data_IF_234324474296
#
_entry.id   IF_234324474296
#
_cell.length_a   1.000
_cell.length_b   1.000
_cell.length_c   1.000
_cell.angle_alpha   90.00
_cell.angle_beta   90.00
_cell.angle_gamma   90.00
#
_symmetry.space_group_name_H-M   'P 1'
#
loop_
_entity.id
_entity.type
_entity.pdbx_description
1 polymer ?
#
# COMPACT_ATOMS: atom_id res chain seq x y z
N UNK A 1 6.56 22.06 -32.18
CA UNK A 1 5.91 23.11 -31.19
C UNK A 1 4.63 23.30 -31.18
N UNK A 2 3.75 22.05 -31.88
CA UNK A 2 2.28 22.61 -32.13
C UNK A 2 1.19 21.71 -30.99
N UNK A 3 2.02 20.53 -30.40
CA UNK A 3 1.67 19.74 -29.82
C UNK A 3 1.24 20.16 -28.17
N UNK A 4 1.79 21.00 -27.67
CA UNK A 4 1.20 21.59 -26.65
C UNK A 4 -0.09 22.59 -26.13
N UNK A 5 0.05 23.23 -27.23
CA UNK A 5 -1.42 24.11 -27.51
C UNK A 5 -2.78 23.44 -27.73
N UNK A 6 -2.81 21.87 -28.54
CA UNK A 6 -4.42 21.33 -28.33
C UNK A 6 -4.19 20.50 -26.41
N UNK A 7 -3.09 21.10 -25.92
CA UNK A 7 -3.38 20.49 -24.28
C UNK A 7 -4.16 21.29 -23.19
N UNK A 8 -4.36 22.41 -23.97
CA UNK A 8 -4.75 24.00 -23.68
C UNK A 8 -6.36 24.24 -23.64
N UNK A 9 -6.29 23.69 -25.24
CA UNK A 9 -8.17 23.54 -25.37
C UNK A 9 -9.03 23.00 -24.64
N UNK A 10 -8.32 21.63 -24.64
CA UNK A 10 -9.36 20.84 -23.49
C UNK A 10 -9.38 21.11 -22.01
N UNK A 11 -8.62 21.88 -21.39
CA UNK A 11 -8.63 22.08 -19.62
C UNK A 11 -9.27 23.64 -19.91
N UNK A 12 -9.59 24.66 -20.40
CA UNK A 12 -9.91 25.53 -21.01
C UNK A 12 -11.52 26.25 -20.66
N UNK A 13 -12.02 25.24 -20.35
CA UNK A 13 -14.01 25.39 -20.28
C UNK A 13 -14.73 25.21 -19.38
N UNK A 14 -13.80 25.41 -18.09
CA UNK A 14 -14.82 25.63 -16.76
C UNK A 14 -14.22 25.17 -15.61
N UNK A 15 -13.00 24.78 -14.98
CA UNK A 15 -12.25 25.09 -13.54
C UNK A 15 -11.41 25.33 -13.55
N UNK A 16 -11.29 26.46 -12.04
CA UNK A 16 -10.39 27.14 -11.80
C UNK A 16 -8.71 25.81 -12.01
N UNK A 17 -8.02 26.28 -12.34
CA UNK A 17 -6.43 25.37 -12.58
C UNK A 17 -5.48 26.12 -11.23
N UNK A 18 -6.01 26.21 -10.49
CA UNK A 18 -4.94 26.51 -9.21
C UNK A 18 -4.18 25.76 -8.37
N UNK A 19 -2.90 26.41 -8.16
CA UNK A 19 -2.10 25.52 -6.97
C UNK A 19 -2.87 25.33 -5.81
N UNK A 20 -3.11 24.54 -5.13
CA UNK A 20 -3.59 24.30 -3.62
C UNK A 20 -2.40 24.12 -3.12
N UNK A 21 -2.68 25.76 -2.15
CA UNK A 21 -1.68 26.08 -0.76
C UNK A 21 -2.67 25.72 0.58
N UNK A 22 -1.53 25.11 1.11
CA UNK A 22 -2.66 25.01 2.72
C UNK A 22 -2.28 26.87 3.63
N UNK A 23 -3.76 27.29 3.46
CA UNK A 23 -3.28 29.22 4.52
C UNK A 23 -3.90 28.61 5.89
N UNK A 24 -3.79 29.36 6.46
CA UNK A 24 -4.98 29.68 8.07
C UNK A 24 -5.88 30.69 6.88
N UNK A 25 -7.28 30.53 7.71
CA UNK A 25 -8.45 31.36 7.07
C UNK A 25 -8.14 32.70 7.12
N UNK A 26 -7.65 33.55 8.22
CA UNK A 26 -7.00 34.82 7.72
C UNK A 26 -5.65 35.34 7.13
N UNK A 27 -4.91 34.19 6.37
CA UNK A 27 -3.60 34.10 5.75
C UNK A 27 -4.15 34.06 3.96
N UNK A 28 -5.34 33.78 4.00
CA UNK A 28 -5.58 33.44 2.44
C UNK A 28 -5.59 34.26 1.27
N UNK A 29 -4.75 34.41 0.42
CA UNK A 29 -4.62 35.52 -0.34
C UNK A 29 -5.41 35.84 -1.22
N UNK A 30 -6.09 37.24 -1.36
CA UNK A 30 -7.16 37.74 -2.31
C UNK A 30 -7.55 37.19 -3.62
N UNK A 31 -8.80 36.59 -3.65
CA UNK A 31 -9.34 35.53 -4.77
C UNK A 31 -9.05 34.29 -4.33
N UNK A 32 -8.23 33.45 -3.15
CA UNK A 32 -8.30 32.10 -3.04
C UNK A 32 -9.74 31.59 -2.38
N UNK A 33 -10.09 30.32 -3.35
CA UNK A 33 -11.44 29.73 -3.08
C UNK A 33 -11.28 29.03 -2.03
N UNK A 34 -11.80 28.60 -0.84
CA UNK A 34 -11.27 28.31 0.10
C UNK A 34 -12.07 26.91 -0.04
N UNK A 35 -11.60 25.76 0.25
CA UNK A 35 -11.80 24.23 -0.51
C UNK A 35 -11.55 23.47 0.71
N UNK A 36 -13.06 22.89 1.10
CA UNK A 36 -13.29 21.74 1.84
C UNK A 36 -11.78 20.49 1.85
N UNK A 37 -11.22 19.87 2.32
CA UNK A 37 -9.93 18.90 2.74
C UNK A 37 -10.54 17.65 1.41
N UNK A 38 -12.02 17.06 1.55
CA UNK A 38 -12.41 16.58 -0.02
C UNK A 38 -12.19 16.80 -1.25
N UNK A 39 -12.73 18.07 -1.25
CA UNK A 39 -13.10 19.04 -2.60
C UNK A 39 -11.22 19.47 -3.30
N UNK A 40 -10.18 19.50 -1.97
CA UNK A 40 -9.29 19.55 -2.67
C UNK A 40 -8.96 18.35 -3.21
N UNK A 41 -9.02 17.14 -2.44
CA UNK A 41 -8.34 16.06 -2.93
C UNK A 41 -8.87 15.58 -4.13
N UNK A 42 -10.08 15.97 -4.73
CA UNK A 42 -11.21 15.79 -5.79
C UNK A 42 -10.50 16.24 -6.89
N UNK A 43 -10.17 17.85 -6.54
CA UNK A 43 -9.43 18.26 -7.48
C UNK A 43 -8.16 17.93 -8.11
N UNK A 44 -7.31 17.64 -7.00
CA UNK A 44 -5.94 16.81 -7.22
C UNK A 44 -5.81 15.55 -7.59
N UNK A 45 -6.87 14.78 -7.76
CA UNK A 45 -6.97 13.40 -8.47
C UNK A 45 -7.36 13.90 -9.93
N UNK A 46 -8.12 14.72 -10.11
CA UNK A 46 -8.42 14.93 -11.34
C UNK A 46 -7.59 15.87 -12.58
N UNK A 47 -6.87 16.70 -11.39
CA UNK A 47 -5.61 17.07 -12.65
C UNK A 47 -4.98 16.05 -13.04
N UNK A 48 -3.90 15.18 -11.80
CA UNK A 48 -3.62 14.08 -11.83
C UNK A 48 -3.94 13.06 -12.90
N UNK A 49 -5.38 12.89 -12.89
CA UNK A 49 -6.21 11.82 -13.90
C UNK A 49 -5.91 12.87 -15.74
N UNK A 50 -5.89 13.92 -15.73
CA UNK A 50 -5.53 14.67 -17.11
C UNK A 50 -4.41 14.93 -17.55
N UNK A 51 -3.28 14.87 -16.29
CA UNK A 51 -1.81 15.13 -16.42
C UNK A 51 -1.23 14.69 -17.91
N UNK A 52 -0.08 15.05 -18.36
CA UNK A 52 -0.08 14.59 -19.97
C UNK A 52 1.47 15.25 -19.73
N UNK A 53 2.71 14.47 -19.80
CA UNK A 53 2.73 13.05 -19.94
C UNK A 53 2.73 12.13 -18.69
N UNK A 54 1.37 11.22 -18.75
CA UNK A 54 0.90 9.88 -18.30
C UNK A 54 2.37 9.46 -17.14
N UNK A 55 3.71 9.48 -17.77
CA UNK A 55 4.70 8.76 -17.35
C UNK A 55 5.30 9.71 -15.17
N UNK A 56 4.45 11.22 -15.54
CA UNK A 56 4.66 11.52 -15.03
C UNK A 56 3.97 11.54 -13.32
N UNK A 57 2.60 10.94 -13.41
CA UNK A 57 1.85 10.42 -12.51
C UNK A 57 1.46 9.32 -12.68
N UNK A 58 1.62 8.12 -12.69
CA UNK A 58 2.06 6.71 -13.10
C UNK A 58 2.28 6.00 -11.73
N UNK A 59 3.42 6.82 -10.79
CA UNK A 59 3.49 5.69 -9.58
C UNK A 59 2.43 6.75 -8.29
N UNK A 60 1.68 7.38 -8.99
CA UNK A 60 0.62 8.25 -7.69
C UNK A 60 -0.64 7.41 -8.06
N UNK A 61 -1.05 6.88 -9.46
CA UNK A 61 -2.48 6.01 -10.54
C UNK A 61 -2.22 4.69 -9.84
N UNK A 62 -0.52 4.34 -9.74
CA UNK A 62 -0.47 2.71 -9.97
C UNK A 62 0.42 1.95 -8.46
N UNK A 63 0.37 2.55 -7.69
CA UNK A 63 1.66 2.68 -6.34
C UNK A 63 0.65 1.86 -5.65
N UNK A 64 -0.45 2.21 -5.39
CA UNK A 64 -1.00 1.29 -4.08
C UNK A 64 -1.54 0.24 -4.64
N UNK A 65 -1.66 -0.37 -6.18
CA UNK A 65 -2.25 -1.33 -6.73
C UNK A 65 -0.93 -2.51 -6.50
N UNK A 66 -0.07 -1.52 -6.96
CA UNK A 66 1.44 -2.54 -6.86
C UNK A 66 1.87 -2.82 -5.33
N UNK A 67 1.22 -2.10 -3.99
CA UNK A 67 1.89 -2.17 -3.16
C UNK A 67 0.78 -3.43 -2.57
N UNK A 68 -1.09 -3.06 -2.66
CA UNK A 68 -1.21 -4.29 -2.49
C UNK A 68 -1.03 -5.86 -3.14
N UNK A 69 -0.82 -5.57 -4.24
CA UNK A 69 -0.41 -6.82 -5.02
C UNK A 69 1.33 -7.73 -4.53
N UNK A 70 1.70 -6.66 -4.16
CA UNK A 70 2.86 -7.52 -3.21
C UNK A 70 3.17 -7.81 -2.08
N UNK A 71 1.75 -6.79 -1.18
CA UNK A 71 1.49 -7.78 0.46
C UNK A 71 1.19 -8.97 -0.20
N UNK A 72 0.13 -8.82 -0.93
CA UNK A 72 -0.71 -10.42 -1.51
C UNK A 72 0.42 -11.59 -1.97
N UNK A 73 1.10 -11.21 -2.53
CA UNK A 73 2.65 -11.88 -2.73
C UNK A 73 3.03 -12.70 -1.64
N UNK A 74 3.70 -11.66 -0.50
CA UNK A 74 4.04 -12.17 0.33
C UNK A 74 3.00 -13.00 1.15
N UNK A 75 2.26 -13.13 1.44
CA UNK A 75 1.03 -14.17 1.65
C UNK A 75 1.06 -15.57 1.34
N UNK A 76 1.23 -15.23 0.17
CA UNK A 76 1.15 -16.35 -0.89
C UNK A 76 2.72 -17.42 -0.31
N UNK A 77 3.60 -16.73 0.13
CA UNK A 77 4.81 -17.53 0.05
C UNK A 77 4.90 -18.30 1.48
N UNK A 78 4.34 -17.12 2.84
CA UNK A 78 4.20 -18.00 3.90
C UNK A 78 2.78 -18.72 3.83
N UNK A 79 2.24 -18.49 3.12
CA UNK A 79 1.04 -19.64 3.22
C UNK A 79 1.48 -20.91 2.37
N UNK A 80 2.08 -20.85 1.89
CA UNK A 80 3.13 -22.25 0.85
C UNK A 80 3.51 -23.04 1.74
N UNK A 81 4.94 -21.99 2.79
CA UNK A 81 5.83 -22.66 3.23
C UNK A 81 4.93 -23.38 4.69
N UNK A 82 3.84 -22.54 5.41
CA UNK A 82 2.90 -23.35 6.82
C UNK A 82 2.00 -24.37 5.52
N UNK A 83 1.50 -24.57 4.97
CA UNK A 83 0.91 -25.97 3.68
C UNK A 83 1.58 -26.99 3.71
N UNK A 84 2.81 -26.61 3.37
CA UNK A 84 3.52 -27.51 3.39
C UNK A 84 4.40 -28.75 4.62
N UNK A 85 4.36 -27.71 5.76
CA UNK A 85 4.76 -27.82 6.85
C UNK A 85 3.67 -28.67 7.58
N UNK A 86 2.10 -28.68 7.31
CA UNK A 86 1.11 -28.86 8.13
C UNK A 86 0.25 -30.29 7.59
N UNK A 87 1.16 -30.63 5.72
CA UNK A 87 0.69 -31.21 5.14
C UNK A 87 -0.81 -31.27 4.28
N UNK A 88 -1.49 -30.07 4.50
CA UNK A 88 -2.11 -30.03 3.99
C UNK A 88 -2.71 -30.23 2.30
N UNK A 89 -1.76 -30.76 1.43
CA UNK A 89 -1.65 -31.02 0.55
C UNK A 89 -3.21 -30.17 -0.21
N UNK A 90 -4.43 -30.68 -1.02
CA UNK A 90 -5.45 -30.38 -1.75
C UNK A 90 -6.49 -29.94 -0.39
N UNK A 91 -6.25 -30.14 0.55
CA UNK A 91 -7.48 -30.06 1.71
C UNK A 91 -7.42 -28.76 2.37
N UNK A 92 -8.69 -27.69 1.94
CA UNK A 92 -8.73 -26.16 2.64
C UNK A 92 -7.62 -25.56 1.57
N UNK A 93 -7.22 -26.09 0.51
CA UNK A 93 -6.39 -24.99 -0.11
C UNK A 93 -7.16 -23.31 -0.61
N UNK A 94 -8.19 -23.03 -0.93
CA UNK A 94 -8.99 -21.98 -0.81
C UNK A 94 -9.28 -21.18 0.77
N UNK A 95 -10.13 -21.94 1.78
CA UNK A 95 -10.06 -21.45 2.50
C UNK A 95 -8.56 -21.57 4.10
N UNK A 96 -7.57 -21.25 3.34
CA UNK A 96 -6.68 -20.72 3.72
C UNK A 96 -5.69 -19.91 2.98
N UNK A 97 -6.25 -20.33 1.39
CA UNK A 97 -5.13 -18.99 0.86
C UNK A 97 -5.77 -18.06 0.21
N UNK A 98 -7.18 -17.93 0.54
CA UNK A 98 -8.10 -16.54 0.21
C UNK A 98 -7.66 -15.51 1.71
N UNK A 99 -8.24 -15.85 2.76
CA UNK A 99 -7.72 -14.96 3.79
C UNK A 99 -6.56 -14.39 3.84
N UNK A 100 -5.86 -15.47 3.25
CA UNK A 100 -3.63 -15.13 3.96
C UNK A 100 -3.52 -14.41 2.41
N UNK A 101 -4.11 -14.16 1.33
CA UNK A 101 -3.59 -13.64 0.18
C UNK A 101 -4.74 -12.01 -0.10
N UNK A 102 -5.83 -12.40 0.62
CA UNK A 102 -6.93 -11.06 -0.17
C UNK A 102 -6.83 -10.35 0.96
N UNK A 103 -6.87 -10.55 2.59
CA UNK A 103 -7.11 -9.70 3.50
C UNK A 103 -5.35 -8.37 3.17
N UNK A 104 -4.77 -9.45 3.27
CA UNK A 104 -3.07 -8.38 3.13
C UNK A 104 -3.15 -7.32 1.98
N UNK A 105 -3.63 -8.01 1.16
CA UNK A 105 -3.60 -7.20 -0.16
C UNK A 105 -4.37 -5.99 -0.09
N UNK A 106 -5.84 -6.24 0.26
CA UNK A 106 -6.65 -5.09 0.42
C UNK A 106 -6.19 -4.26 1.19
N UNK A 107 -6.17 -4.59 2.15
CA UNK A 107 -5.95 -3.39 3.32
C UNK A 107 -4.21 -2.88 3.06
N UNK A 108 -3.14 -3.68 2.39
CA UNK A 108 -2.11 -2.75 2.21
C UNK A 108 -2.62 -1.47 0.93
N UNK A 109 -3.90 -2.18 -0.15
CA UNK A 109 -4.07 -1.10 -1.13
C UNK A 109 -4.57 -0.14 -0.10
N UNK A 110 -5.52 -0.20 0.55
CA UNK A 110 -6.58 0.74 1.23
C UNK A 110 -5.56 1.85 1.98
N UNK A 111 -4.63 1.36 2.74
CA UNK A 111 -3.69 1.94 3.54
C UNK A 111 -2.91 2.82 3.05
N UNK A 112 -2.35 2.33 1.77
CA UNK A 112 -1.33 2.81 0.13
C UNK A 112 -2.09 4.09 0.19
N UNK A 113 -3.76 3.91 -0.24
CA UNK A 113 -4.19 4.66 -1.15
C UNK A 113 -4.54 6.28 0.22
N UNK A 114 -4.92 5.78 1.26
CA UNK A 114 -4.77 7.10 2.41
C UNK A 114 -3.59 7.24 2.63
N UNK A 115 -2.29 6.54 2.88
CA UNK A 115 -1.27 7.75 2.76
C UNK A 115 -0.95 8.39 1.59
N UNK A 116 -1.23 8.20 0.60
CA UNK A 116 -1.85 8.83 -1.00
C UNK A 116 -2.21 10.08 -0.51
N UNK A 117 -3.89 9.78 -0.19
CA UNK A 117 -4.53 11.47 -0.37
C UNK A 117 -3.79 12.10 0.81
N UNK A 118 -2.99 11.60 1.90
CA UNK A 118 -2.14 12.44 2.67
C UNK A 118 -1.19 13.28 1.92
N UNK A 119 -0.45 12.56 1.49
CA UNK A 119 0.53 12.85 1.19
C UNK A 119 0.54 14.13 -0.22
N UNK A 120 -0.56 13.42 -1.36
CA UNK A 120 -1.23 14.72 -2.50
C UNK A 120 -1.47 16.03 -1.64
N UNK A 121 -2.68 16.38 -0.50
CA UNK A 121 -2.89 17.39 0.48
C UNK A 121 -1.87 18.00 1.17
N UNK A 122 -0.34 17.16 0.76
CA UNK A 122 0.54 18.18 1.48
C UNK A 122 0.46 18.11 3.07
N UNK A 123 -0.30 16.89 3.45
CA UNK A 123 -1.04 17.17 5.05
C UNK A 123 0.24 16.87 6.14
N UNK A 124 1.25 16.41 5.75
CA UNK A 124 2.07 15.76 6.63
C UNK A 124 3.19 16.96 6.32
N UNK A 125 3.58 17.25 7.68
CA UNK A 125 4.67 18.22 7.89
C UNK A 125 5.96 17.08 8.08
N UNK A 126 6.20 16.19 7.61
CA UNK A 126 7.43 15.74 7.59
C UNK A 126 7.20 14.52 6.29
N UNK A 127 8.02 14.43 5.47
CA UNK A 127 7.73 13.86 4.47
C UNK A 127 8.63 12.08 4.53
N UNK A 128 9.38 12.56 5.64
CA UNK A 128 9.86 11.09 6.28
C UNK A 128 9.06 10.22 6.97
N UNK A 129 8.11 10.67 7.28
CA UNK A 129 7.06 10.35 8.70
C UNK A 129 6.15 9.71 7.82
N UNK A 130 6.10 9.99 6.84
CA UNK A 130 4.99 9.54 5.76
C UNK A 130 5.70 8.58 5.04
N UNK A 131 6.56 8.22 4.21
CA UNK A 131 7.51 7.05 3.84
C UNK A 131 7.71 6.25 5.13
N UNK A 132 8.04 6.15 6.17
CA UNK A 132 8.07 5.53 7.55
C UNK A 132 6.87 4.45 7.74
N UNK A 133 5.80 5.75 7.87
CA UNK A 133 4.35 5.00 8.01
C UNK A 133 4.13 3.76 6.73
N UNK A 134 3.91 4.02 5.70
CA UNK A 134 3.69 3.26 4.53
C UNK A 134 5.22 2.22 4.78
N UNK A 135 5.95 2.55 4.64
CA UNK A 135 6.95 0.94 4.95
C UNK A 135 6.62 -0.06 6.28
N UNK A 136 5.75 0.83 7.25
CA UNK A 136 5.47 0.00 8.50
C UNK A 136 4.14 -0.43 7.89
N UNK A 137 3.20 -0.37 7.12
CA UNK A 137 2.20 -0.85 6.86
C UNK A 137 2.06 -1.97 5.83
N UNK A 138 3.44 -1.56 4.83
CA UNK A 138 3.36 -2.61 3.37
C UNK A 138 4.23 -4.24 4.43
N UNK A 139 5.26 -3.66 5.48
CA UNK A 139 6.01 -5.07 6.26
C UNK A 139 4.82 -5.45 6.96
N UNK A 140 3.80 -4.68 7.68
CA UNK A 140 2.88 -5.33 8.74
C UNK A 140 1.76 -6.09 8.32
N UNK A 141 1.18 -5.81 6.93
CA UNK A 141 0.55 -6.41 6.24
C UNK A 141 0.85 -7.68 4.92
N UNK A 142 2.47 -7.42 4.81
CA UNK A 142 3.17 -7.95 3.75
C UNK A 142 3.63 -9.17 4.17
N UNK A 143 4.33 -9.40 5.97
CA UNK A 143 5.34 -10.22 6.61
C UNK A 143 4.63 -10.40 7.43
N UNK A 144 4.04 -9.77 8.29
CA UNK A 144 3.84 -9.98 9.85
C UNK A 144 2.53 -10.54 9.96
N UNK A 145 1.60 -10.21 9.19
CA UNK A 145 -0.16 -10.21 9.02
C UNK A 145 -0.22 -11.68 8.54
N UNK A 146 0.51 -12.26 7.75
CA UNK A 146 0.27 -13.30 7.00
C UNK A 146 1.42 -14.22 8.28
N UNK A 147 2.68 -14.23 8.68
CA UNK A 147 2.95 -15.20 9.42
C UNK A 147 1.94 -15.39 10.66
N UNK A 148 0.96 -14.51 11.22
CA UNK A 148 0.21 -14.96 11.92
C UNK A 148 -1.06 -16.01 11.81
N UNK A 149 -1.50 -15.57 10.48
CA UNK A 149 -2.76 -15.60 10.01
C UNK A 149 -2.62 -17.38 9.09
N UNK A 150 -1.48 -17.16 8.46
CA UNK A 150 -1.34 -18.61 7.99
C UNK A 150 -1.24 -19.97 8.69
N UNK A 151 -0.17 -19.85 9.88
CA UNK A 151 -0.18 -20.95 10.78
C UNK A 151 -1.99 -21.53 11.44
N UNK A 152 -2.17 -20.18 11.57
CA UNK A 152 -3.57 -20.23 12.36
C UNK A 152 -4.77 -20.86 11.35
N UNK A 153 -4.98 -20.48 10.41
CA UNK A 153 -5.59 -21.05 9.08
C UNK A 153 -5.37 -22.56 8.94
N UNK A 154 -3.95 -22.83 9.04
CA UNK A 154 -3.35 -24.24 8.28
C UNK A 154 -3.82 -24.80 9.31
N UNK A 155 -3.62 -24.59 11.17
CA UNK A 155 -3.69 -25.74 11.75
C UNK A 155 -5.07 -25.66 11.80
N UNK A 156 -6.13 -24.80 11.99
CA UNK A 156 -7.57 -25.00 11.55
C UNK A 156 -8.15 -25.93 10.90
N UNK A 157 -7.95 -25.97 9.65
CA UNK A 157 -8.10 -27.24 8.41
C UNK A 157 -7.36 -28.14 8.81
N UNK A 158 -5.97 -28.22 9.37
CA UNK A 158 -5.43 -29.35 9.75
C UNK A 158 -6.35 -30.29 10.73
N UNK A 159 -7.19 -29.73 11.79
CA UNK A 159 -7.60 -30.56 12.94
C UNK A 159 -9.30 -30.83 12.49
N UNK A 160 -9.73 -30.29 11.35
CA UNK A 160 -10.76 -30.97 10.91
C UNK A 160 -10.60 -31.88 9.87
N UNK A 161 -9.79 -32.02 9.44
CA UNK A 161 -9.08 -32.80 8.19
C UNK A 161 -8.15 -33.83 8.24
N UNK A 162 -7.58 -34.00 10.02
CA UNK A 162 -6.59 -34.80 10.48
C UNK A 162 -5.91 -35.45 9.79
N UNK A 163 -5.41 -34.76 9.02
CA UNK A 163 -3.61 -34.50 8.23
C UNK A 163 -2.60 -33.94 9.00
N UNK A 164 -2.46 -34.01 10.12
CA UNK A 164 -1.40 -33.71 11.36
C UNK A 164 -2.01 -33.62 12.67
N UNK A 165 -0.83 -34.31 13.17
CA UNK A 165 -1.51 -34.47 14.94
C UNK A 165 -1.00 -32.59 15.88
N UNK A 166 -2.27 -32.34 15.48
CA UNK A 166 -2.35 -31.11 16.33
C UNK A 166 -2.55 -30.93 17.55
N UNK A 167 -1.78 -30.40 18.45
CA UNK A 167 -2.54 -30.29 19.97
C UNK A 167 -3.33 -29.65 20.61
N UNK A 168 -4.27 -30.15 21.17
CA UNK A 168 -5.73 -29.33 21.91
C UNK A 168 -5.33 -27.90 22.07
N UNK A 169 -5.59 -26.31 21.36
CA UNK A 169 -4.85 -25.48 21.78
C UNK A 169 -5.40 -24.79 23.20
N UNK A 170 -6.43 -25.39 23.61
CA UNK A 170 -6.82 -24.69 25.24
C UNK A 170 -5.77 -25.24 25.92
N UNK A 171 -5.08 -26.49 25.86
CA UNK A 171 -3.88 -26.68 27.04
C UNK A 171 -2.00 -26.32 26.51
N UNK A 172 -2.08 -26.77 25.11
CA UNK A 172 -0.74 -26.60 24.74
C UNK A 172 -0.60 -25.17 24.02
N UNK A 173 -1.31 -24.24 24.11
CA UNK A 173 -1.37 -22.58 23.30
C UNK A 173 0.55 -22.70 23.24
N UNK A 174 1.23 -22.85 23.97
CA UNK A 174 3.11 -22.02 24.45
C UNK A 174 3.96 -22.77 23.17
N UNK A 175 3.18 -24.13 23.32
CA UNK A 175 3.97 -25.54 22.23
C UNK A 175 3.62 -25.15 20.56
N UNK A 176 2.36 -25.03 20.36
CA UNK A 176 2.09 -24.14 19.37
C UNK A 176 2.55 -23.44 18.43
N UNK A 177 2.88 -21.83 19.41
CA UNK A 177 3.22 -20.46 18.87
C UNK A 177 4.78 -21.45 19.18
N UNK A 178 5.34 -22.16 19.61
CA UNK A 178 7.00 -22.51 20.02
C UNK A 178 7.32 -23.06 18.14
N UNK A 179 6.12 -23.96 17.70
CA UNK A 179 6.09 -24.53 16.39
C UNK A 179 5.97 -23.56 15.33
N UNK A 180 5.32 -22.90 15.36
CA UNK A 180 5.34 -21.14 14.54
C UNK A 180 6.35 -20.94 14.22
N UNK A 181 7.19 -20.49 15.59
CA UNK A 181 8.64 -19.72 15.53
C UNK A 181 9.48 -20.46 14.77
N UNK A 182 9.17 -21.93 15.45
CA UNK A 182 10.41 -22.92 14.96
C UNK A 182 10.31 -23.00 13.03
N UNK A 183 9.46 -22.85 12.67
CA UNK A 183 8.77 -22.76 11.36
C UNK A 183 9.88 -22.12 10.65
N UNK A 184 8.76 -20.71 11.08
CA UNK A 184 9.63 -19.22 10.67
C UNK A 184 11.38 -19.17 11.04
N UNK A 185 11.78 -19.29 12.00
CA UNK A 185 13.23 -19.72 12.29
C UNK A 185 13.84 -20.63 11.21
N UNK A 186 13.42 -21.86 10.94
CA UNK A 186 13.77 -22.34 10.02
C UNK A 186 14.06 -22.13 8.21
N UNK A 187 12.87 -21.20 7.83
CA UNK A 187 12.76 -20.33 6.49
C UNK A 187 13.01 -19.22 6.63
N UNK A 188 14.12 -18.29 7.92
CA UNK A 188 14.63 -17.33 8.12
C UNK A 188 14.85 -16.29 7.23
N UNK A 189 15.77 -17.29 6.47
CA UNK A 189 16.27 -16.34 5.01
C UNK A 189 15.02 -16.27 3.83
N UNK A 190 13.90 -17.01 3.77
CA UNK A 190 13.10 -16.46 2.94
C UNK A 190 11.90 -15.23 3.65
N UNK A 191 12.06 -15.42 4.85
CA UNK A 191 10.62 -14.68 5.83
C UNK A 191 11.76 -13.25 5.18
N UNK A 192 12.85 -13.21 5.69
CA UNK A 192 13.82 -11.84 5.78
C UNK A 192 14.15 -11.33 4.47
N UNK A 193 14.63 -12.47 4.03
CA UNK A 193 14.11 -11.54 1.76
C UNK A 193 13.25 -10.88 1.61
N UNK A 194 11.92 -11.58 1.99
CA UNK A 194 10.49 -10.95 1.65
C UNK A 194 10.19 -9.80 2.46
N UNK A 195 10.32 -9.83 3.81
CA UNK A 195 11.00 -8.32 4.50
C UNK A 195 11.78 -7.19 3.80
N UNK A 196 12.78 -7.85 3.41
CA UNK A 196 13.19 -6.71 2.79
C UNK A 196 12.91 -6.39 1.46
N UNK A 197 12.35 -7.26 0.78
CA UNK A 197 11.56 -6.85 -0.65
C UNK A 197 10.77 -6.21 -0.25
N UNK A 198 9.85 -6.10 1.05
CA UNK A 198 8.89 -5.63 0.93
C UNK A 198 9.04 -4.06 1.57
N UNK A 199 9.96 -3.79 2.25
CA UNK A 199 10.98 -2.59 2.70
C UNK A 199 10.75 -1.80 1.50
N UNK A 200 11.67 -2.41 0.50
CA UNK A 200 12.80 -2.06 -0.58
C UNK A 200 11.43 -1.18 -1.34
N UNK A 201 10.66 -2.27 -1.81
CA UNK A 201 9.48 -2.00 -2.72
C UNK A 201 8.69 -0.76 -1.90
N UNK A 202 8.19 -0.71 -0.86
CA UNK A 202 7.30 -0.03 -0.27
C UNK A 202 8.32 1.20 -0.31
N UNK A 203 9.26 1.74 -0.04
CA UNK A 203 10.68 3.10 -0.32
C UNK A 203 11.03 3.37 -1.28
N UNK A 204 10.87 2.48 -2.39
CA UNK A 204 11.14 3.12 -3.83
C UNK A 204 9.46 3.55 -4.41
N UNK A 205 8.41 2.76 -4.55
CA UNK A 205 7.03 3.33 -4.85
C UNK A 205 7.19 4.97 -3.58
N UNK A 206 6.82 5.17 -2.25
CA UNK A 206 6.46 6.10 -2.12
C UNK A 206 8.18 7.32 -2.32
N UNK A 207 8.66 6.75 -2.86
CA UNK A 207 9.90 7.86 -3.16
C UNK A 207 9.70 8.52 -4.71
N UNK A 208 9.18 7.22 -5.11
CA UNK A 208 8.70 8.24 -6.85
C UNK A 208 7.33 8.75 -6.64
N UNK A 209 6.14 8.23 -5.96
CA UNK A 209 5.24 8.98 -5.57
C UNK A 209 5.92 10.48 -5.62
N UNK A 210 6.20 11.05 -4.34
CA UNK A 210 6.72 11.82 -3.63
C UNK A 210 7.56 12.81 -5.27
N UNK A 211 8.47 12.50 -5.73
CA UNK A 211 9.51 12.96 -6.64
C UNK A 211 7.82 13.47 -7.61
N UNK A 212 7.41 12.67 -8.26
CA UNK A 212 5.99 13.01 -8.63
C UNK A 212 5.60 14.04 -8.82
N UNK A 213 5.20 13.95 -7.46
CA UNK A 213 4.02 15.17 -7.10
C UNK A 213 4.70 16.02 -6.83
N UNK A 214 6.22 16.54 -6.33
CA UNK A 214 7.11 17.32 -6.51
C UNK A 214 7.25 18.27 -8.26
N UNK A 215 7.56 16.97 -8.71
CA UNK A 215 7.56 17.48 -10.23
C UNK A 215 6.86 18.21 -11.40
N UNK A 216 5.04 17.57 -10.86
CA UNK A 216 4.15 18.08 -11.10
C UNK A 216 3.85 19.85 -10.29
N UNK A 217 4.38 19.83 -9.41
CA UNK A 217 4.23 21.24 -8.33
C UNK A 217 5.02 22.08 -9.02
N UNK A 218 6.36 21.85 -9.24
CA UNK A 218 7.54 22.60 -9.94
C UNK A 218 6.81 23.07 -11.24
N UNK A 219 6.50 22.50 -11.96
CA UNK A 219 5.59 22.99 -13.61
C UNK A 219 4.75 23.96 -13.26
N UNK A 220 3.70 23.71 -12.78
CA UNK A 220 2.51 23.91 -12.05
C UNK A 220 2.98 25.30 -11.60
N UNK A 221 4.39 25.88 -11.08
CA UNK A 221 4.53 27.14 -10.24
C UNK A 221 5.60 27.84 -11.60
N UNK A 222 5.97 26.96 -12.45
CA UNK A 222 7.28 27.39 -13.41
C UNK A 222 6.31 28.30 -14.44
N UNK A 223 4.96 28.09 -14.60
CA UNK A 223 4.08 28.58 -15.50
C UNK A 223 3.48 29.72 -14.89
N UNK A 224 3.67 30.12 -13.60
CA UNK A 224 3.09 31.26 -13.14
C UNK A 224 3.67 32.28 -13.18
N UNK A 225 5.09 32.56 -13.66
CA UNK A 225 6.09 33.51 -13.57
C UNK A 225 6.17 33.73 -15.26
#
# INVERSE_FOLDING_TARGET
MSQHSKLYDSLNSTSHSGVIARASPGDAPPGAVLLSKEEALKHQLDLFAHWKPKRDVLPITCGAAIAGVAASFGGLVLNAIFRKHFLLRHAGFLSTTAPTIGLPGMFAFMLSTKTLHDLVLMNSQCVICTQMKAVCWQLTFGVIYPSIMAPVACINVAMRSFTYPVLPFQTHYKEILREILSVLQKHRVKVGGLAAFQCVLAFTLNHMQIRSILKVHRKLNAERL
#
